data_IF_735591710012
#
_entry.id   IF_735591710012
#
_cell.length_a   1.000
_cell.length_b   1.000
_cell.length_c   1.000
_cell.angle_alpha   90.00
_cell.angle_beta   90.00
_cell.angle_gamma   90.00
#
_symmetry.space_group_name_H-M   'P 1'
#
loop_
_entity.id
_entity.type
_entity.pdbx_description
1 polymer ?
#
# COMPACT_ATOMS: atom_id res chain seq x y z
N UNK A 1 -4.93 11.50 -26.76
CA UNK A 1 -3.70 10.88 -27.13
C UNK A 1 -3.82 9.73 -26.03
N UNK A 2 -3.12 8.53 -26.74
CA UNK A 2 -2.78 7.60 -25.32
C UNK A 2 -2.36 7.80 -24.41
N UNK A 3 -0.87 8.45 -24.93
CA UNK A 3 -0.19 8.86 -23.91
C UNK A 3 -0.75 9.99 -22.72
N UNK A 4 -1.76 10.71 -23.15
CA UNK A 4 -1.95 11.75 -22.03
C UNK A 4 -3.53 10.91 -21.03
N UNK A 5 -3.27 9.66 -22.04
CA UNK A 5 -4.47 8.59 -20.77
C UNK A 5 -3.44 8.12 -19.83
N UNK A 6 -2.54 7.57 -20.28
CA UNK A 6 -1.06 7.24 -19.62
C UNK A 6 -1.13 8.20 -18.39
N UNK A 7 -0.63 9.38 -18.89
CA UNK A 7 -0.15 10.72 -17.54
C UNK A 7 -1.64 10.59 -16.91
N UNK A 8 -2.88 11.15 -17.44
CA UNK A 8 -4.26 11.11 -16.37
C UNK A 8 -4.32 10.04 -15.49
N UNK A 9 -4.16 8.63 -15.68
CA UNK A 9 -4.10 7.65 -14.84
C UNK A 9 -3.07 7.64 -13.92
N UNK A 10 -1.58 8.26 -13.97
CA UNK A 10 -0.86 8.01 -12.88
C UNK A 10 -0.64 9.56 -11.85
N UNK A 11 -1.74 10.76 -12.82
CA UNK A 11 -1.86 12.06 -11.88
C UNK A 11 -3.12 11.60 -10.65
N UNK A 12 -4.31 11.02 -11.42
CA UNK A 12 -5.58 10.44 -10.26
C UNK A 12 -4.91 9.15 -9.13
N UNK A 13 -4.19 8.32 -9.90
CA UNK A 13 -3.15 7.68 -9.03
C UNK A 13 -2.78 8.25 -7.90
N UNK A 14 -2.01 8.87 -8.28
CA UNK A 14 -0.72 10.11 -7.28
C UNK A 14 -1.50 10.71 -6.14
N UNK A 15 -2.94 11.82 -6.70
CA UNK A 15 -3.22 12.66 -5.74
C UNK A 15 -4.80 11.67 -4.98
N UNK A 16 -5.08 10.18 -5.54
CA UNK A 16 -5.55 9.41 -4.34
C UNK A 16 -4.94 9.37 -3.92
N UNK A 17 -4.24 8.21 -3.98
CA UNK A 17 -2.93 7.55 -2.98
C UNK A 17 -1.99 8.50 -1.47
N UNK A 18 -2.44 10.05 -2.24
CA UNK A 18 -2.32 11.36 -1.14
C UNK A 18 -2.90 11.19 -0.05
N UNK A 19 -4.24 11.10 -0.17
CA UNK A 19 -5.17 11.61 0.49
C UNK A 19 -4.86 10.75 2.04
N UNK A 20 -4.43 11.92 3.12
CA UNK A 20 -3.67 11.18 4.39
C UNK A 20 -4.84 11.03 5.53
N UNK A 21 -6.06 9.93 5.27
CA UNK A 21 -6.63 9.60 6.10
C UNK A 21 -6.09 9.58 7.45
N UNK A 22 -5.25 8.82 8.10
CA UNK A 22 -4.62 9.07 9.14
C UNK A 22 -4.78 10.41 9.67
N UNK A 23 -4.12 11.00 9.21
CA UNK A 23 -4.47 12.34 9.99
C UNK A 23 -5.67 12.86 10.29
N UNK A 24 -6.68 13.25 8.96
CA UNK A 24 -8.08 13.25 8.95
C UNK A 24 -8.68 12.40 10.28
N UNK A 25 -8.79 11.40 10.03
CA UNK A 25 -9.58 10.63 11.08
C UNK A 25 -9.37 10.86 12.47
N UNK A 26 -7.83 10.76 12.51
CA UNK A 26 -7.68 11.24 14.03
C UNK A 26 -7.98 12.88 14.37
N UNK A 27 -7.55 13.66 13.58
CA UNK A 27 -8.14 15.04 14.25
C UNK A 27 -9.46 15.29 14.23
N UNK A 28 -10.43 14.24 13.50
CA UNK A 28 -11.63 14.71 13.79
C UNK A 28 -12.47 13.91 14.54
N UNK A 29 -11.56 12.28 14.60
CA UNK A 29 -12.14 11.51 16.15
C UNK A 29 -11.69 12.08 17.48
N UNK A 30 -10.52 12.59 17.69
CA UNK A 30 -9.90 13.27 18.61
C UNK A 30 -9.10 14.41 18.66
N UNK A 31 -9.26 14.59 18.02
CA UNK A 31 -8.42 15.69 17.75
C UNK A 31 -7.10 15.86 17.84
N UNK A 32 -6.50 14.71 17.37
CA UNK A 32 -4.92 14.26 17.43
C UNK A 32 -4.25 14.37 16.47
N UNK A 33 -3.22 14.96 16.25
CA UNK A 33 -2.26 14.95 15.21
C UNK A 33 -1.79 13.39 15.48
N UNK A 34 -2.09 12.24 14.55
CA UNK A 34 -1.27 11.12 14.59
C UNK A 34 0.26 11.36 14.30
N UNK A 35 0.72 11.80 13.68
CA UNK A 35 2.17 12.52 13.39
C UNK A 35 3.35 12.46 14.38
N UNK A 36 2.38 13.05 15.43
CA UNK A 36 3.39 13.31 16.90
C UNK A 36 2.99 12.33 17.89
N UNK A 37 1.79 11.35 17.58
CA UNK A 37 1.73 9.89 18.71
C UNK A 37 2.42 8.68 18.54
N UNK A 38 2.04 7.83 18.99
CA UNK A 38 2.69 6.17 18.90
C UNK A 38 4.18 5.88 18.25
N UNK A 39 4.22 5.53 16.98
CA UNK A 39 5.01 5.15 16.34
C UNK A 39 5.53 6.47 15.00
N UNK A 40 4.87 8.00 15.38
CA UNK A 40 5.15 8.87 14.17
C UNK A 40 4.09 8.78 13.35
N UNK A 41 3.55 7.24 12.94
CA UNK A 41 3.75 6.78 11.44
C UNK A 41 2.43 7.05 11.13
N UNK A 42 2.03 7.92 9.93
CA UNK A 42 0.61 8.05 9.29
C UNK A 42 -0.34 7.01 8.66
N UNK A 43 -0.61 6.03 9.47
CA UNK A 43 -1.36 5.01 9.03
C UNK A 43 -1.93 4.25 9.92
N UNK A 44 -2.79 3.46 9.06
CA UNK A 44 -3.65 2.62 10.14
C UNK A 44 -2.85 1.81 10.95
N UNK A 45 -2.03 0.83 11.33
CA UNK A 45 -1.65 0.50 12.69
C UNK A 45 -0.66 1.70 13.67
N UNK A 46 -0.70 2.85 13.33
CA UNK A 46 -0.61 3.94 14.62
C UNK A 46 -1.81 4.26 14.91
N UNK A 47 -2.65 4.86 14.36
CA UNK A 47 -4.07 4.69 14.55
C UNK A 47 -4.84 3.73 15.47
N UNK A 48 -4.73 2.90 14.99
CA UNK A 48 -5.04 1.53 15.93
C UNK A 48 -4.81 1.05 17.35
N UNK A 49 -3.24 1.75 17.27
CA UNK A 49 -2.41 1.38 19.11
C UNK A 49 -2.78 3.14 19.39
N UNK A 50 -2.87 4.12 18.64
CA UNK A 50 -3.38 5.18 19.74
C UNK A 50 -4.96 5.54 19.65
N UNK A 51 -5.57 5.05 18.93
CA UNK A 51 -7.20 5.64 19.07
C UNK A 51 -7.60 4.50 19.02
N UNK A 52 -7.37 3.06 18.92
CA UNK A 52 -8.30 2.03 19.27
C UNK A 52 -8.98 1.47 17.87
N UNK A 53 -9.54 0.25 18.12
CA UNK A 53 -10.01 -0.30 17.21
C UNK A 53 -10.78 0.17 15.74
N UNK A 54 -11.62 0.80 16.33
CA UNK A 54 -12.68 1.34 15.80
C UNK A 54 -11.79 1.95 14.66
N UNK A 55 -11.32 3.10 15.02
CA UNK A 55 -10.42 4.48 14.16
C UNK A 55 -9.90 3.57 13.34
N UNK A 56 -9.00 2.40 13.82
CA UNK A 56 -7.64 2.07 12.77
C UNK A 56 -8.23 1.01 11.64
N UNK A 57 -9.65 0.57 12.06
CA UNK A 57 -10.08 -0.28 11.03
C UNK A 57 -10.62 0.65 9.96
N UNK A 58 -11.44 1.97 10.42
CA UNK A 58 -11.49 3.02 9.01
C UNK A 58 -10.49 3.43 8.31
N UNK A 59 -9.45 3.99 9.04
CA UNK A 59 -8.01 4.55 8.13
C UNK A 59 -7.81 3.43 7.47
N UNK A 60 -7.55 2.21 7.81
CA UNK A 60 -7.38 0.96 6.51
C UNK A 60 -8.15 0.51 5.52
N UNK A 61 -9.82 0.69 6.09
CA UNK A 61 -10.72 0.67 5.01
C UNK A 61 -10.50 1.93 4.09
N UNK A 62 -10.38 2.91 4.57
CA UNK A 62 -10.42 4.11 3.43
C UNK A 62 -9.31 4.29 2.44
N UNK A 63 -7.99 3.43 3.34
CA UNK A 63 -6.75 3.88 2.67
C UNK A 63 -6.61 2.65 1.62
N UNK A 64 -7.53 1.43 1.31
CA UNK A 64 -7.44 0.89 0.75
C UNK A 64 -8.56 0.83 -0.42
N UNK A 65 -9.69 1.77 -0.17
CA UNK A 65 -10.53 1.89 -1.14
C UNK A 65 -10.06 3.04 -1.92
N UNK A 66 -9.47 4.13 -1.37
CA UNK A 66 -8.39 5.07 -2.14
C UNK A 66 -6.90 4.38 -3.02
N UNK A 67 -7.14 3.16 -3.15
CA UNK A 67 -5.69 2.41 -3.56
C UNK A 67 -6.59 1.78 -4.47
N UNK A 68 -7.94 0.95 -4.13
CA UNK A 68 -8.40 0.19 -5.29
C UNK A 68 -9.07 0.97 -6.69
N UNK A 69 -9.73 2.09 -6.12
CA UNK A 69 -10.50 3.25 -7.06
C UNK A 69 -9.62 3.40 -8.17
N UNK A 70 -8.72 4.08 -8.45
CA UNK A 70 -7.87 4.39 -9.36
C UNK A 70 -6.98 3.64 -10.30
N UNK A 71 -7.06 2.38 -9.56
CA UNK A 71 -6.74 1.28 -10.27
C UNK A 71 -7.96 0.37 -11.16
N UNK A 72 -8.68 0.47 -10.49
CA UNK A 72 -9.87 0.17 -11.08
C UNK A 72 -10.40 1.00 -12.44
N UNK A 73 -10.12 2.08 -12.21
CA UNK A 73 -10.81 3.49 -13.44
C UNK A 73 -9.53 3.23 -14.50
N UNK A 74 -8.19 3.21 -13.88
CA UNK A 74 -7.51 2.66 -15.15
C UNK A 74 -7.48 1.90 -16.29
N UNK A 75 -8.38 1.01 -16.41
CA UNK A 75 -8.79 -0.15 -17.17
C UNK A 75 -10.31 0.87 -18.00
N UNK A 76 -10.74 1.57 -17.60
CA UNK A 76 -11.63 2.53 -18.21
C UNK A 76 -10.94 3.83 -19.01
N UNK A 77 -10.17 4.44 -18.28
CA UNK A 77 -9.26 5.20 -18.97
C UNK A 77 -8.93 5.16 -20.12
N UNK A 78 -8.05 3.61 -20.02
CA UNK A 78 -7.30 3.30 -21.34
C UNK A 78 -8.44 2.89 -22.02
N UNK A 79 -9.51 1.82 -21.37
CA UNK A 79 -10.07 1.16 -22.86
C UNK A 79 -9.10 -0.20 -23.64
N UNK A 80 -9.58 0.20 -24.85
CA UNK A 80 -8.81 -0.64 -25.75
C UNK A 80 -7.96 -0.07 -26.44
N UNK A 81 -6.97 1.12 -26.12
CA UNK A 81 -6.17 1.65 -26.11
C UNK A 81 -4.65 1.18 -26.23
N UNK A 82 -3.99 0.73 -27.47
CA UNK A 82 -2.50 0.16 -27.29
C UNK A 82 -1.28 1.36 -27.84
N UNK A 83 -0.43 1.34 -27.11
CA UNK A 83 0.83 2.17 -27.48
C UNK A 83 2.03 1.34 -27.56
N UNK A 84 2.53 0.99 -28.76
CA UNK A 84 3.32 0.32 -29.20
C UNK A 84 4.85 1.27 -28.31
N UNK A 85 6.02 0.69 -27.48
CA UNK A 85 6.86 1.66 -27.24
C UNK A 85 7.70 0.16 -27.70
N UNK A 86 8.65 0.53 -28.37
CA UNK A 86 10.11 -0.34 -28.50
C UNK A 86 9.92 -2.05 -28.33
N UNK A 87 8.69 -2.56 -29.15
CA UNK A 87 8.78 -3.92 -28.81
C UNK A 87 7.82 -4.28 -27.91
N UNK A 88 7.47 -3.64 -26.78
CA UNK A 88 6.23 -3.50 -25.54
C UNK A 88 5.27 -2.78 -26.40
N UNK A 89 3.74 -3.92 -25.89
CA UNK A 89 2.56 -2.91 -25.74
C UNK A 89 1.89 -2.59 -24.82
N UNK A 90 1.86 -1.37 -24.52
CA UNK A 90 1.39 -0.63 -23.35
C UNK A 90 0.01 -0.55 -23.44
N UNK A 91 -1.02 -1.31 -22.93
CA UNK A 91 -2.42 -1.35 -22.73
C UNK A 91 -2.96 -1.00 -21.20
N UNK A 92 -4.51 -1.81 -21.01
CA UNK A 92 -4.85 -1.11 -19.63
C UNK A 92 -4.25 -2.06 -18.54
N UNK A 93 -3.59 -3.14 -18.95
CA UNK A 93 -2.58 -4.03 -17.52
C UNK A 93 -1.71 -2.79 -17.25
N UNK A 94 -0.90 -1.77 -18.11
CA UNK A 94 0.06 -1.30 -17.54
C UNK A 94 -0.38 -0.14 -16.88
N UNK A 95 -1.87 0.50 -17.92
CA UNK A 95 -2.31 1.36 -16.98
C UNK A 95 -2.65 1.22 -15.34
N UNK A 96 -3.08 -0.09 -15.29
CA UNK A 96 -3.39 -0.58 -13.95
C UNK A 96 -2.09 -0.43 -12.74
N UNK A 97 -1.06 -0.68 -13.58
CA UNK A 97 0.54 -0.97 -12.72
C UNK A 97 0.79 0.65 -12.24
N UNK A 98 0.59 1.31 -13.19
CA UNK A 98 0.60 2.61 -13.34
C UNK A 98 0.21 3.67 -12.25
N UNK A 99 -1.45 3.05 -12.37
CA UNK A 99 -2.22 3.51 -10.83
C UNK A 99 -1.64 3.10 -9.39
N UNK A 100 -1.34 1.93 -9.64
CA UNK A 100 -1.08 0.77 -8.49
C UNK A 100 0.13 1.95 -7.81
N UNK A 101 1.56 1.39 -8.78
CA UNK A 101 2.13 2.29 -8.23
C UNK A 101 1.87 3.60 -7.95
N UNK A 102 1.25 4.62 -8.77
CA UNK A 102 1.45 6.21 -8.03
C UNK A 102 0.41 6.68 -6.92
N UNK A 103 -0.68 5.48 -6.65
CA UNK A 103 -1.08 5.11 -5.44
C UNK A 103 0.09 5.07 -4.26
N UNK A 104 0.66 4.02 -4.32
CA UNK A 104 1.70 3.51 -2.84
C UNK A 104 2.59 5.20 -2.67
N UNK A 105 3.13 5.74 -4.03
CA UNK A 105 3.75 6.66 -4.20
C UNK A 105 3.18 7.90 -3.25
N UNK A 106 1.97 8.35 -3.84
CA UNK A 106 1.20 9.29 -3.25
C UNK A 106 1.04 9.28 -1.54
N UNK A 107 0.88 7.77 -1.19
CA UNK A 107 0.37 7.07 -0.36
C UNK A 107 1.69 7.33 0.64
N UNK A 108 2.77 7.49 0.30
CA UNK A 108 3.78 7.27 1.01
C UNK A 108 4.42 8.59 1.30
N UNK A 109 4.60 9.46 0.01
CA UNK A 109 5.18 10.87 0.32
C UNK A 109 3.98 11.64 -0.76
N UNK A 110 3.01 12.14 0.50
CA UNK A 110 1.73 12.75 -0.07
C UNK A 110 1.77 14.79 -0.33
N UNK A 111 1.41 14.57 -1.30
CA UNK A 111 1.74 16.15 -1.42
C UNK A 111 0.86 17.41 -0.28
N UNK A 112 -0.13 16.54 0.18
CA UNK A 112 -0.93 17.21 0.86
C UNK A 112 -0.36 17.43 2.52
N UNK A 113 0.83 16.78 2.40
CA UNK A 113 0.95 16.51 3.89
C UNK A 113 2.83 16.96 3.53
N UNK A 114 3.26 17.73 3.16
CA UNK A 114 4.70 18.01 2.75
C UNK A 114 6.07 16.65 2.09
N UNK A 115 5.09 15.70 1.54
CA UNK A 115 6.02 14.70 0.92
C UNK A 115 6.51 13.57 2.00
N UNK A 116 5.13 13.78 3.35
CA UNK A 116 5.64 12.99 4.51
C UNK A 116 4.44 11.83 4.02
N UNK A 117 4.22 10.36 4.62
CA UNK A 117 3.15 9.59 4.49
C UNK A 117 3.07 8.33 5.24
N UNK A 118 2.78 7.62 4.84
CA UNK A 118 2.31 5.82 5.51
C UNK A 118 3.56 5.31 4.65
N UNK A 119 4.07 4.11 4.79
CA UNK A 119 4.45 2.57 3.99
C UNK A 119 4.04 1.70 3.46
N UNK A 120 2.94 2.42 2.74
CA UNK A 120 2.35 1.92 1.66
C UNK A 120 1.71 0.20 1.41
N UNK A 121 1.22 -0.31 2.97
CA UNK A 121 0.83 -1.60 2.91
C UNK A 121 -0.23 -1.71 2.55
N UNK A 122 -1.37 -0.99 3.04
CA UNK A 122 -2.40 -0.77 2.81
C UNK A 122 -3.23 -0.43 1.01
N UNK A 123 -2.33 1.05 0.41
CA UNK A 123 -2.18 0.49 -0.98
C UNK A 123 -1.70 -0.07 -2.00
N UNK A 124 -0.96 -0.91 -1.18
CA UNK A 124 -0.11 -2.04 -1.94
C UNK A 124 -1.71 -3.58 -1.99
N UNK A 125 -1.82 -3.41 -0.72
CA UNK A 125 -3.10 -4.70 -0.59
C UNK A 125 -4.21 -4.48 -1.70
N UNK A 126 -4.87 -2.80 -1.23
CA UNK A 126 -5.53 -2.03 -2.43
C UNK A 126 -5.74 -2.41 -3.46
N UNK A 127 -4.67 -2.21 -4.35
CA UNK A 127 -3.80 -2.39 -5.61
C UNK A 127 -3.88 -3.76 -6.11
N UNK A 128 -3.49 -4.34 -5.22
CA UNK A 128 -3.59 -6.45 -5.52
C UNK A 128 -5.00 -6.71 -5.43
N UNK A 129 -6.10 -6.04 -4.50
CA UNK A 129 -7.58 -6.41 -4.71
C UNK A 129 -8.10 -6.07 -5.67
N UNK A 130 -7.79 -4.70 -6.70
CA UNK A 130 -7.91 -4.24 -7.81
C UNK A 130 -7.46 -4.98 -9.25
N UNK A 131 -6.53 -5.68 -8.93
CA UNK A 131 -5.79 -6.43 -9.92
C UNK A 131 -6.21 -7.83 -9.89
N UNK A 132 -5.95 -8.39 -8.80
CA UNK A 132 -6.03 -9.99 -8.96
C UNK A 132 -6.78 -10.44 -7.00
N UNK A 133 -7.67 -10.22 -6.53
CA UNK A 133 -7.64 -10.64 -5.57
C UNK A 133 -7.32 -11.55 -4.93
N UNK A 134 -6.73 -12.62 -5.20
CA UNK A 134 -6.31 -13.86 -4.67
C UNK A 134 -4.45 -13.28 -4.79
N UNK A 135 -4.19 -12.78 -4.97
CA UNK A 135 -2.65 -12.41 -4.66
C UNK A 135 -3.10 -11.85 -3.29
N UNK A 136 -4.03 -10.47 -2.97
CA UNK A 136 -4.10 -10.10 -1.69
C UNK A 136 -4.24 -11.40 -0.75
N UNK A 137 -5.26 -11.89 -0.94
CA UNK A 137 -5.63 -12.76 0.26
C UNK A 137 -4.76 -13.87 0.48
N UNK A 138 -3.89 -14.47 -0.63
CA UNK A 138 -2.60 -14.59 -0.52
C UNK A 138 -1.19 -14.25 0.89
N UNK A 139 -1.04 -13.23 0.17
CA UNK A 139 -0.28 -11.74 0.62
C UNK A 139 -0.77 -11.99 2.44
N UNK A 140 -1.87 -11.40 2.92
CA UNK A 140 -3.28 -11.30 3.76
C UNK A 140 -2.97 -12.81 4.79
N UNK A 141 -3.00 -13.94 4.41
CA UNK A 141 -2.66 -14.77 5.08
C UNK A 141 -0.78 -14.92 5.23
N UNK A 142 -0.10 -14.58 4.52
CA UNK A 142 1.48 -14.49 5.03
C UNK A 142 1.08 -13.34 6.55
N UNK A 143 1.04 -12.46 5.82
CA UNK A 143 0.88 -10.93 7.01
C UNK A 143 0.11 -11.78 8.37
N UNK A 144 -0.93 -12.41 8.35
CA UNK A 144 -1.66 -12.59 9.29
C UNK A 144 -1.10 -13.69 10.04
N UNK A 145 -0.68 -14.66 9.57
CA UNK A 145 0.52 -15.64 10.17
C UNK A 145 1.69 -15.50 11.02
N UNK A 146 2.43 -14.26 10.08
CA UNK A 146 3.54 -13.96 10.93
C UNK A 146 2.71 -13.15 11.96
N UNK A 147 1.83 -12.23 11.78
CA UNK A 147 1.58 -11.42 13.09
C UNK A 147 1.02 -11.90 14.03
N UNK A 148 0.43 -13.53 13.52
CA UNK A 148 -0.28 -14.11 15.01
C UNK A 148 1.25 -14.76 16.01
N UNK A 149 2.14 -15.01 15.06
CA UNK A 149 3.59 -15.97 15.80
C UNK A 149 4.73 -14.61 16.15
N UNK A 150 4.53 -13.67 15.57
CA UNK A 150 5.72 -12.78 15.75
C UNK A 150 4.94 -11.52 16.65
N UNK A 151 4.09 -11.01 16.50
CA UNK A 151 3.37 -10.02 17.00
C UNK A 151 3.88 -8.72 16.46
N UNK A 152 4.66 -8.72 15.58
CA UNK A 152 5.39 -7.75 14.67
C UNK A 152 4.48 -7.56 13.57
N UNK A 153 3.52 -6.27 13.31
CA UNK A 153 2.83 -6.38 12.12
C UNK A 153 4.23 -5.47 10.82
N UNK A 154 5.01 -5.36 11.12
CA UNK A 154 6.45 -4.73 10.19
C UNK A 154 6.71 -5.66 9.71
N UNK A 155 7.18 -7.04 10.41
CA UNK A 155 7.80 -8.28 9.90
C UNK A 155 6.22 -8.81 8.75
N UNK A 156 5.13 -9.10 9.32
CA UNK A 156 4.15 -9.44 8.44
C UNK A 156 4.07 -8.34 7.33
N UNK A 157 4.11 -7.07 7.23
CA UNK A 157 3.95 -6.52 6.20
C UNK A 157 5.23 -6.69 5.34
N UNK A 158 6.55 -6.95 5.74
CA UNK A 158 7.61 -7.00 4.28
C UNK A 158 7.28 -8.71 3.86
N UNK A 159 7.38 -9.89 5.24
CA UNK A 159 7.04 -10.95 4.65
C UNK A 159 6.32 -11.05 3.70
N UNK A 160 5.10 -10.98 3.48
CA UNK A 160 4.10 -11.02 2.99
C UNK A 160 4.29 -10.05 1.40
N UNK A 161 5.18 -9.07 1.21
CA UNK A 161 5.12 -8.37 0.20
C UNK A 161 6.17 -8.61 -0.77
N UNK A 162 7.18 -9.93 0.14
CA UNK A 162 8.04 -10.73 -0.56
C UNK A 162 7.48 -12.02 -1.17
N UNK A 163 6.25 -12.55 -0.23
CA UNK A 163 5.77 -13.52 -0.37
C UNK A 163 4.63 -13.46 -1.77
N UNK A 164 4.07 -12.45 -2.02
CA UNK A 164 3.45 -11.86 -3.35
C UNK A 164 4.40 -12.14 -4.46
N UNK A 165 5.19 -11.58 -4.29
CA UNK A 165 7.08 -11.16 -4.97
C UNK A 165 7.19 -12.48 -5.60
N UNK A 166 7.71 -13.72 -4.65
CA UNK A 166 7.68 -15.12 -5.48
C UNK A 166 6.46 -15.55 -5.84
N UNK A 167 5.13 -15.34 -5.50
CA UNK A 167 4.18 -16.35 -6.24
C UNK A 167 4.06 -15.19 -7.66
N UNK A 168 4.01 -14.17 -8.10
CA UNK A 168 4.28 -13.79 -9.13
C UNK A 168 5.59 -13.90 -9.86
N UNK A 169 6.35 -14.46 -9.82
CA UNK A 169 7.83 -14.82 -9.63
C UNK A 169 7.41 -16.20 -11.00
N UNK A 170 6.75 -17.40 -9.69
CA UNK A 170 6.08 -18.44 -10.28
C UNK A 170 5.44 -18.42 -11.41
N UNK A 171 3.72 -17.96 -11.18
CA UNK A 171 3.04 -17.84 -12.19
C UNK A 171 3.15 -16.57 -13.54
N UNK A 172 4.41 -16.03 -13.00
CA UNK A 172 4.84 -15.04 -14.67
C UNK A 172 5.12 -16.30 -15.37
N UNK A 173 6.45 -17.25 -14.82
CA UNK A 173 7.58 -17.90 -15.52
C UNK A 173 7.14 -19.15 -15.60
N UNK A 174 6.18 -19.64 -15.05
CA UNK A 174 5.71 -21.29 -15.35
C UNK A 174 4.31 -21.20 -15.69
N UNK A 175 3.50 -20.07 -15.30
CA UNK A 175 2.00 -19.69 -16.21
C UNK A 175 2.08 -19.02 -17.08
N UNK A 176 2.59 -18.21 -17.71
CA UNK A 176 2.66 -17.09 -18.11
C UNK A 176 1.85 -16.02 -18.38
N UNK A 177 1.95 -16.26 -16.27
CA UNK A 177 1.24 -14.84 -16.43
C UNK A 177 1.63 -13.65 -16.92
N UNK A 178 1.09 -12.42 -16.97
CA UNK A 178 1.27 -10.73 -17.69
C UNK A 178 2.44 -10.40 -16.78
N UNK A 179 4.16 -10.12 -17.51
CA UNK A 179 4.81 -10.29 -16.75
C UNK A 179 4.72 -8.59 -16.16
N UNK A 180 3.94 -7.89 -16.83
CA UNK A 180 3.51 -6.26 -16.05
C UNK A 180 3.37 -6.21 -14.45
N UNK A 181 2.61 -7.48 -13.88
CA UNK A 181 2.25 -7.49 -12.72
C UNK A 181 3.39 -8.24 -11.65
N UNK A 182 4.44 -8.79 -12.13
CA UNK A 182 5.92 -9.34 -11.83
C UNK A 182 6.56 -7.95 -11.61
N UNK A 183 6.55 -7.16 -12.23
CA UNK A 183 7.16 -5.58 -12.62
C UNK A 183 6.58 -4.95 -11.27
N UNK A 184 5.49 -5.07 -11.09
CA UNK A 184 4.48 -3.96 -10.01
C UNK A 184 4.58 -4.73 -8.69
N UNK A 185 5.13 -6.29 -8.51
CA UNK A 185 5.15 -6.87 -7.03
C UNK A 185 6.59 -6.43 -7.11
N UNK A 186 7.58 -6.58 -7.92
CA UNK A 186 9.18 -6.05 -7.67
C UNK A 186 9.12 -4.78 -6.68
N UNK A 187 8.63 -3.83 -7.83
CA UNK A 187 8.87 -2.24 -7.18
C UNK A 187 8.25 -2.18 -6.24
N UNK A 188 6.88 -2.40 -5.88
CA UNK A 188 6.25 -2.40 -4.75
C UNK A 188 6.80 -3.16 -3.35
N UNK A 189 7.05 -4.42 -3.83
CA UNK A 189 7.90 -4.92 -2.78
C UNK A 189 9.28 -4.44 -1.68
N UNK A 190 10.12 -4.08 -3.04
CA UNK A 190 10.81 -2.71 -2.92
C UNK A 190 10.59 -1.50 -2.20
N UNK A 191 9.83 -1.11 -2.50
CA UNK A 191 9.36 0.44 -1.55
C UNK A 191 8.88 -0.22 -0.59
N UNK A 192 7.75 -0.99 -0.50
CA UNK A 192 7.77 -1.77 1.57
C UNK A 192 8.61 -1.41 2.03
N UNK A 193 9.70 -2.53 1.88
CA UNK A 193 11.06 -2.61 2.15
C UNK A 193 11.88 -1.26 2.33
N UNK A 194 12.13 -0.16 1.69
CA UNK A 194 12.84 1.07 1.68
C UNK A 194 11.60 1.55 2.92
N UNK A 195 10.65 1.38 2.81
CA UNK A 195 9.87 2.72 3.89
C UNK A 195 9.81 1.35 4.79
N UNK A 196 10.20 0.42 5.49
CA UNK A 196 10.08 -0.26 6.49
C UNK A 196 11.89 -0.19 6.88
N UNK A 197 12.68 0.20 6.00
CA UNK A 197 14.17 0.21 7.08
C UNK A 197 14.19 0.55 8.11
N UNK A 198 13.64 1.66 9.07
CA UNK A 198 13.43 2.01 10.78
C UNK A 198 12.99 1.02 11.70
N UNK A 199 11.96 0.07 10.96
CA UNK A 199 11.48 -0.92 11.40
C UNK A 199 12.64 -2.28 11.39
N UNK A 200 13.13 -2.45 10.24
CA UNK A 200 14.39 -3.27 10.40
C UNK A 200 15.42 -3.17 11.33
N UNK A 201 15.32 -1.68 11.26
CA UNK A 201 16.73 -1.75 12.34
C UNK A 201 16.35 -2.12 13.62
N UNK A 202 15.32 -1.59 14.40
CA UNK A 202 14.50 -1.78 15.56
C UNK A 202 14.10 -3.29 15.64
N UNK A 203 13.37 -4.17 14.36
CA UNK A 203 14.01 -5.54 14.55
C UNK A 203 14.88 -6.34 15.15
N UNK A 204 15.93 -5.92 14.35
CA UNK A 204 17.05 -6.54 14.66
C UNK A 204 18.17 -5.94 16.21
N UNK A 205 17.76 -4.31 16.44
CA UNK A 205 18.11 -4.12 17.60
C UNK A 205 17.08 -4.40 19.07
N UNK A 206 15.84 -5.60 18.38
CA UNK A 206 15.23 -6.37 19.60
C UNK A 206 13.71 -5.19 20.35
N UNK A 207 14.12 -3.82 19.72
CA UNK A 207 12.95 -2.66 20.55
C UNK A 207 11.93 -2.62 18.91
N UNK A 208 11.45 -3.13 18.33
CA UNK A 208 10.44 -3.28 17.52
C UNK A 208 8.88 -2.91 18.20
N UNK A 209 7.91 -2.23 18.47
CA UNK A 209 6.95 -2.27 19.07
C UNK A 209 6.38 -3.39 18.41
N UNK A 210 5.64 -4.21 19.48
CA UNK A 210 4.74 -5.51 19.03
C UNK A 210 3.05 -4.72 19.08
N UNK A 211 2.37 -5.72 18.62
CA UNK A 211 0.90 -5.54 18.45
C UNK A 211 0.65 -5.80 19.68
N UNK A 212 -0.42 -5.08 20.28
CA UNK A 212 -1.24 -5.36 21.35
C UNK A 212 0.01 -4.71 22.96
N UNK A 213 0.81 -4.49 22.64
CA UNK A 213 1.44 -3.41 23.97
C UNK A 213 0.69 -2.25 23.73
N UNK A 214 0.62 -1.46 25.45
CA UNK A 214 0.01 -0.91 25.52
C UNK A 214 0.96 0.70 24.93
N UNK A 215 0.60 1.34 23.76
CA UNK A 215 0.86 2.30 23.61
C UNK A 215 0.40 3.49 24.60
N UNK A 216 0.52 4.61 24.26
CA UNK A 216 0.02 5.62 25.48
C UNK A 216 -1.47 6.19 24.83
N UNK A 217 -2.17 5.15 25.21
CA UNK A 217 -3.79 5.42 24.06
C UNK A 217 -4.28 6.85 24.90
N UNK A 218 -4.78 7.24 23.82
CA UNK A 218 -5.82 8.46 24.47
C UNK A 218 -7.39 8.26 25.07
N UNK A 219 -7.51 8.55 25.76
CA UNK A 219 -9.32 8.58 26.01
C UNK A 219 -10.16 9.13 25.57
N UNK A 220 -10.69 8.56 24.71
CA UNK A 220 -11.74 8.92 23.95
C UNK A 220 -12.70 9.60 24.64
#
# INVERSE_FOLDING_TARGET
>A
MIVSKFIIVAVIGYLLGAIPFALIISKRMAGVDISKRGSGNIGGTNVLRVLGFRAGAIVMALDLAKAIAPVMLAKFIIGDSVLPIGGFVLNWQWGQVIAALMVMVGHNWSVYIKFRGGKGVAAYYGAWFAIWPVAALFGGLILIVTVLLSRYMSLGSILSSLGILCLFMVLTVAFGFPPVYLIYSLIAAALIVYQHRSNINRLQAGTEAKLGEKGSKVDL
#
